data_IF_584781028352
#
_entry.id   IF_584781028352
#
_cell.length_a   1.000
_cell.length_b   1.000
_cell.length_c   1.000
_cell.angle_alpha   90.00
_cell.angle_beta   90.00
_cell.angle_gamma   90.00
#
_symmetry.space_group_name_H-M   'P 1'
#
loop_
_entity.id
_entity.type
_entity.pdbx_description
1 polymer ?
#
# COMPACT_ATOMS: atom_id res chain seq x y z
N UNK A 1 6.49 5.37 -6.49
CA UNK A 1 5.39 5.17 -5.00
C UNK A 1 6.15 5.85 -4.01
N UNK A 2 5.46 6.29 -3.17
CA UNK A 2 5.68 6.79 -2.00
C UNK A 2 5.98 6.15 -0.70
N UNK A 3 7.02 6.38 -0.18
CA UNK A 3 7.58 5.51 1.02
C UNK A 3 7.03 6.22 2.15
N UNK A 4 7.17 5.63 3.09
CA UNK A 4 6.44 6.44 4.99
C UNK A 4 7.43 7.00 5.28
N UNK A 5 7.33 8.09 6.06
CA UNK A 5 8.28 9.16 5.95
C UNK A 5 8.67 8.87 7.30
N UNK A 6 10.13 8.72 7.08
CA UNK A 6 11.35 8.46 8.72
C UNK A 6 11.54 9.22 9.40
N UNK A 7 11.19 10.42 9.85
CA UNK A 7 11.44 11.57 10.40
C UNK A 7 12.75 11.30 11.45
N UNK A 8 13.69 12.32 11.68
CA UNK A 8 14.87 12.14 12.22
C UNK A 8 14.53 12.45 14.12
N UNK A 9 13.75 12.84 14.47
CA UNK A 9 13.28 12.98 15.76
C UNK A 9 12.52 12.38 16.27
N UNK A 10 12.48 10.97 15.68
CA UNK A 10 12.03 10.00 16.55
C UNK A 10 12.09 8.27 15.91
N UNK A 11 12.18 7.17 16.52
CA UNK A 11 12.45 5.86 16.46
C UNK A 11 11.66 5.69 15.89
N UNK A 12 11.34 5.11 14.30
CA UNK A 12 9.70 4.09 14.41
C UNK A 12 10.32 2.66 15.01
N UNK A 13 8.87 2.35 15.35
CA UNK A 13 8.44 1.19 15.56
C UNK A 13 8.37 0.60 14.26
N UNK A 14 7.91 0.81 13.34
CA UNK A 14 7.99 0.26 12.23
C UNK A 14 6.58 -1.78 11.81
N UNK A 15 6.44 -1.19 12.39
CA UNK A 15 4.47 -2.01 12.80
C UNK A 15 4.18 -3.04 11.31
N UNK A 16 4.14 -1.58 10.43
CA UNK A 16 3.63 -1.60 9.36
C UNK A 16 4.77 -1.10 8.63
N UNK A 17 4.90 -1.11 7.20
CA UNK A 17 5.64 -0.30 6.29
C UNK A 17 4.61 -0.04 4.89
N UNK A 18 4.34 0.46 5.08
CA UNK A 18 3.09 1.07 3.55
C UNK A 18 3.71 2.13 3.05
N UNK A 19 3.35 1.30 2.14
CA UNK A 19 3.40 2.19 1.01
C UNK A 19 2.65 3.01 0.07
N UNK A 20 2.94 4.28 -1.37
CA UNK A 20 1.58 4.79 -1.76
C UNK A 20 1.82 4.61 -3.15
N UNK A 21 1.24 3.63 -4.81
CA UNK A 21 1.48 3.96 -5.39
C UNK A 21 1.05 5.36 -5.82
N UNK A 22 1.87 5.98 -7.01
CA UNK A 22 1.55 7.43 -7.76
C UNK A 22 1.27 6.21 -8.86
N UNK A 23 -0.55 6.35 -9.08
CA UNK A 23 -1.20 6.26 -10.19
C UNK A 23 -0.80 6.68 -11.28
N UNK A 24 -0.32 7.68 -11.38
CA UNK A 24 -0.15 8.48 -12.99
C UNK A 24 1.35 8.27 -13.04
N UNK A 25 2.02 7.56 -13.06
CA UNK A 25 3.08 6.34 -13.03
C UNK A 25 3.45 5.44 -13.14
N UNK A 26 2.59 4.76 -12.83
CA UNK A 26 2.45 3.23 -12.93
C UNK A 26 1.47 3.09 -13.70
N UNK A 27 1.62 1.57 -14.30
CA UNK A 27 0.56 1.36 -15.71
C UNK A 27 -0.57 0.13 -14.55
N UNK A 28 -0.35 -0.40 -13.55
CA UNK A 28 -1.03 -1.19 -12.61
C UNK A 28 -1.47 -0.45 -11.94
N UNK A 29 -3.00 -0.62 -11.29
CA UNK A 29 -3.67 0.12 -10.58
C UNK A 29 -3.38 -0.17 -9.06
N UNK A 30 -3.56 -0.41 -7.98
CA UNK A 30 -3.45 -1.01 -6.72
C UNK A 30 -3.94 -2.73 -6.44
N UNK A 31 -5.00 -2.99 -6.80
CA UNK A 31 -4.71 -4.52 -7.22
C UNK A 31 -4.25 -5.00 -7.92
N UNK A 32 -4.08 -4.92 -9.49
CA UNK A 32 -3.02 -4.99 -10.33
C UNK A 32 -1.72 -5.30 -9.42
N UNK A 33 -1.36 -4.28 -9.16
CA UNK A 33 0.08 -4.63 -8.09
C UNK A 33 -0.14 -5.37 -7.17
N UNK A 34 -0.63 -5.53 -6.16
CA UNK A 34 -1.04 -6.50 -5.22
C UNK A 34 -0.54 -7.98 -5.65
N UNK A 35 -1.23 -8.33 -6.39
CA UNK A 35 -1.46 -9.49 -7.13
C UNK A 35 -0.02 -9.46 -8.20
N UNK A 36 0.67 -8.25 -9.31
CA UNK A 36 1.47 -8.46 -9.13
C UNK A 36 2.94 -9.33 -8.26
N UNK A 37 3.03 -8.72 -6.85
CA UNK A 37 3.18 -8.77 -6.00
C UNK A 37 3.48 -10.07 -5.28
N UNK A 38 1.98 -10.83 -5.22
CA UNK A 38 1.91 -11.62 -4.74
C UNK A 38 2.46 -13.38 -6.43
N UNK A 39 2.28 -12.96 -7.80
CA UNK A 39 2.83 -13.88 -7.81
C UNK A 39 4.35 -13.50 -8.18
N UNK A 40 5.06 -13.28 -7.75
CA UNK A 40 6.39 -13.03 -7.87
C UNK A 40 6.55 -13.14 -6.39
N UNK A 41 5.82 -14.02 -5.51
CA UNK A 41 6.14 -14.53 -4.10
C UNK A 41 6.72 -13.10 -3.29
N UNK A 42 5.87 -12.14 -3.13
CA UNK A 42 5.89 -11.09 -2.29
C UNK A 42 4.64 -11.03 -1.48
N UNK A 43 4.40 -11.60 -0.33
CA UNK A 43 3.19 -11.63 0.41
C UNK A 43 3.37 -9.77 1.01
N UNK A 44 1.48 -9.33 0.45
CA UNK A 44 1.60 -7.78 1.12
C UNK A 44 -0.08 -7.70 1.30
N UNK A 45 -0.55 -6.74 2.21
CA UNK A 45 -1.47 -6.57 2.83
C UNK A 45 -2.18 -5.29 2.32
N UNK A 46 -3.24 -4.91 2.71
CA UNK A 46 -3.72 -3.80 2.38
C UNK A 46 -4.37 -3.56 3.57
N UNK A 47 -3.81 -2.24 4.71
CA UNK A 47 -4.55 -2.17 5.97
C UNK A 47 -4.83 0.10 5.94
N UNK A 48 -6.28 -0.22 5.92
CA UNK A 48 -7.08 -0.58 6.28
C UNK A 48 -8.31 -0.04 5.56
N UNK A 49 -9.56 -0.64 4.79
CA UNK A 49 -10.40 0.13 4.07
C UNK A 49 -10.72 1.08 5.20
N UNK A 50 -10.94 2.28 4.68
CA UNK A 50 -12.01 3.20 5.29
C UNK A 50 -13.24 2.95 6.12
N UNK A 51 -13.87 3.48 7.23
CA UNK A 51 -15.16 2.95 7.68
C UNK A 51 -16.43 3.65 6.28
N UNK A 52 -15.77 4.77 6.29
CA UNK A 52 -16.98 5.50 5.37
C UNK A 52 -17.01 4.68 3.83
N UNK A 53 -16.44 3.61 3.61
CA UNK A 53 -16.53 3.18 2.39
C UNK A 53 -16.72 1.10 2.54
N UNK A 54 -17.05 1.38 3.82
CA UNK A 54 -18.08 -0.18 4.19
C UNK A 54 -19.28 -0.09 3.72
N UNK A 55 -20.20 -0.82 3.32
CA UNK A 55 -21.36 -0.89 2.88
C UNK A 55 -22.27 -0.43 4.34
N UNK A 56 -22.13 -1.02 5.04
CA UNK A 56 -22.98 -0.73 6.94
C UNK A 56 -22.78 0.92 6.90
N UNK A 57 -21.79 1.64 6.80
CA UNK A 57 -21.87 2.96 6.71
C UNK A 57 -22.32 3.88 5.99
N UNK A 58 -22.03 3.06 4.61
CA UNK A 58 -23.19 3.78 3.40
C UNK A 58 -24.28 3.37 3.27
N UNK A 59 -24.96 2.46 3.82
CA UNK A 59 -26.35 2.32 3.99
C UNK A 59 -26.90 3.00 4.98
N UNK A 60 -26.50 3.12 6.69
CA UNK A 60 -26.97 3.73 7.27
C UNK A 60 -27.01 5.12 7.68
N UNK A 61 -25.68 5.39 7.17
CA UNK A 61 -25.03 6.93 7.28
C UNK A 61 -25.24 7.74 5.89
N UNK A 62 -25.61 6.96 4.87
CA UNK A 62 -25.41 7.69 3.81
C UNK A 62 -23.92 8.40 3.46
N UNK A 63 -22.92 7.49 4.25
CA UNK A 63 -21.78 8.21 3.71
C UNK A 63 -21.09 7.86 2.47
N UNK A 64 -20.17 8.73 2.01
CA UNK A 64 -19.33 8.66 0.75
C UNK A 64 -17.94 8.52 0.06
N UNK A 65 -17.21 8.74 -0.37
CA UNK A 65 -16.14 8.78 -0.86
C UNK A 65 -15.73 10.10 -0.59
N UNK A 66 -16.54 10.88 -1.21
CA UNK A 66 -16.48 12.51 -1.20
C UNK A 66 -16.43 12.98 0.06
N UNK A 67 -16.97 12.69 1.10
CA UNK A 67 -17.06 12.95 2.36
C UNK A 67 -15.87 13.01 3.45
N UNK A 68 -15.20 12.24 2.79
CA UNK A 68 -13.57 12.16 3.08
C UNK A 68 -12.45 12.02 2.17
N UNK A 69 -12.00 12.75 1.51
CA UNK A 69 -11.55 12.33 -0.08
C UNK A 69 -10.36 12.18 0.35
N UNK A 70 -9.39 12.57 1.81
CA UNK A 70 -8.07 12.38 1.93
C UNK A 70 -7.89 10.98 1.96
N UNK A 71 -9.13 10.34 2.83
CA UNK A 71 -8.72 8.65 3.14
C UNK A 71 -8.95 8.06 2.28
N UNK A 72 -10.16 8.14 1.17
CA UNK A 72 -10.00 7.52 0.01
C UNK A 72 -9.14 7.65 -1.03
N UNK A 73 -8.76 8.21 -1.42
CA UNK A 73 -7.33 8.58 -2.39
C UNK A 73 -6.31 7.93 -1.79
N UNK A 74 -6.00 7.96 -0.62
CA UNK A 74 -5.30 7.34 -0.04
C UNK A 74 -5.49 5.52 0.14
N UNK A 75 -6.55 5.23 0.41
CA UNK A 75 -7.27 4.04 0.28
C UNK A 75 -6.71 3.13 -0.68
N UNK A 76 -7.14 3.90 -2.46
CA UNK A 76 -6.53 3.70 -3.84
C UNK A 76 -5.39 3.21 -3.68
N UNK A 77 -4.56 3.97 -3.27
CA UNK A 77 -2.84 3.58 -3.23
C UNK A 77 -1.97 2.88 -2.49
N UNK A 78 -2.72 2.55 -1.09
CA UNK A 78 -2.30 1.49 -0.01
C UNK A 78 -1.71 0.33 -0.65
N UNK A 79 -0.39 -0.06 0.05
CA UNK A 79 -0.10 -1.37 -0.05
C UNK A 79 0.97 -1.32 0.99
N UNK A 80 0.54 -2.49 2.32
CA UNK A 80 1.76 -2.58 3.15
C UNK A 80 2.78 -3.58 3.16
N UNK A 81 3.73 -3.65 2.64
CA UNK A 81 4.56 -4.34 2.14
C UNK A 81 5.33 -5.51 3.51
N UNK A 82 6.16 -6.85 3.36
CA UNK A 82 6.25 -7.30 4.47
C UNK A 82 7.02 -6.65 5.15
N UNK A 83 6.86 -7.01 6.68
CA UNK A 83 7.69 -6.81 7.42
C UNK A 83 7.45 -7.83 8.81
N UNK A 84 8.67 -8.81 9.27
CA UNK A 84 8.34 -9.51 10.36
C UNK A 84 9.49 -9.67 10.90
N UNK A 85 9.96 -9.87 12.06
CA UNK A 85 10.81 -10.30 13.07
C UNK A 85 11.52 -11.84 12.89
N UNK A 86 13.07 -11.18 11.80
CA UNK A 86 13.70 -12.42 11.55
C UNK A 86 13.53 -12.18 10.13
N UNK A 87 13.15 -11.39 8.95
CA UNK A 87 13.55 -11.34 7.89
C UNK A 87 14.80 -11.01 7.73
N UNK A 88 15.19 -11.90 6.33
CA UNK A 88 16.34 -12.04 6.08
C UNK A 88 16.84 -11.01 4.69
N UNK A 89 18.06 -10.46 5.15
CA UNK A 89 18.57 -9.86 4.05
C UNK A 89 17.74 -9.93 2.49
N UNK A 90 18.32 -11.43 1.86
CA UNK A 90 17.66 -11.79 1.15
C UNK A 90 16.59 -11.31 0.94
N UNK A 91 15.31 -12.06 1.71
CA UNK A 91 14.23 -11.58 1.49
C UNK A 91 13.66 -10.12 1.17
N UNK A 92 14.46 -9.57 2.11
CA UNK A 92 14.18 -8.08 1.60
C UNK A 92 14.44 -7.55 0.58
N UNK A 93 15.78 -7.97 -0.12
CA UNK A 93 16.17 -7.47 -1.79
C UNK A 93 15.35 -7.93 -2.50
N UNK A 94 14.84 -9.24 -2.24
CA UNK A 94 13.56 -9.43 -3.61
C UNK A 94 12.09 -8.68 -3.26
N UNK A 95 12.35 -8.06 -2.30
CA UNK A 95 10.87 -7.43 -2.22
C UNK A 95 10.97 -6.09 -2.61
N UNK A 96 12.32 -5.49 -2.41
CA UNK A 96 12.71 -4.27 -2.85
C UNK A 96 13.04 -4.55 -4.06
N UNK A 97 13.36 -5.61 -5.26
CA UNK A 97 13.49 -6.22 -6.00
C UNK A 97 12.26 -5.93 -7.16
N UNK A 98 11.33 -6.90 -6.87
CA UNK A 98 10.09 -6.89 -7.37
C UNK A 98 9.36 -5.69 -7.07
N UNK A 99 9.71 -4.75 -6.49
CA UNK A 99 8.52 -3.31 -6.31
C UNK A 99 9.51 -2.26 -6.88
N UNK A 100 10.41 -2.57 -7.26
CA UNK A 100 11.15 -1.82 -8.24
C UNK A 100 11.05 -1.82 -9.90
N UNK A 101 11.14 -3.34 -10.29
CA UNK A 101 10.88 -3.65 -11.14
C UNK A 101 9.29 -3.50 -12.10
N UNK A 102 8.23 -3.78 -10.76
CA UNK A 102 6.93 -3.71 -11.48
C UNK A 102 7.01 -1.97 -11.21
N UNK A 103 7.74 -1.20 -10.67
CA UNK A 103 7.00 0.59 -10.56
C UNK A 103 7.50 0.96 -12.00
N UNK A 104 8.08 0.26 -12.47
CA UNK A 104 9.53 0.83 -13.84
C UNK A 104 8.88 0.19 -15.20
N UNK A 105 7.96 -0.70 -15.14
CA UNK A 105 6.76 -1.68 -16.24
C UNK A 105 6.31 -0.18 -16.25
N UNK A 106 6.39 0.56 -17.55
CA UNK A 106 6.15 2.20 -17.67
C UNK A 106 4.48 1.59 -18.56
N UNK A 107 3.48 2.91 -18.53
CA UNK A 107 2.43 2.77 -19.65
C UNK A 107 2.89 3.27 -20.74
#
# INVERSE_FOLDING_TARGET
LDLPPNPPDRIHSWHLFPIRLRLERTALNRNDFVEALRENGVGCSVHWRPLHLHPYYQENFGWKAEHLPAASQVWERLISLPIFPGMREDEQQHVIHVVRRLCTSSK
#
